data_IF_895912488834
#
_entry.id   IF_895912488834
#
_cell.length_a   1.000
_cell.length_b   1.000
_cell.length_c   1.000
_cell.angle_alpha   90.00
_cell.angle_beta   90.00
_cell.angle_gamma   90.00
#
_symmetry.space_group_name_H-M   'P 1'
#
loop_
_entity.id
_entity.type
_entity.pdbx_description
1 polymer ?
#
# COMPACT_ATOMS: atom_id res chain seq x y z
N UNK A 1 1.84 9.23 -7.80
CA UNK A 1 2.76 9.24 -5.62
C UNK A 1 3.20 7.40 -6.00
N UNK A 2 2.45 6.50 -6.27
CA UNK A 2 3.03 5.17 -6.31
C UNK A 2 3.90 4.96 -7.49
N UNK A 3 4.09 5.31 -8.62
CA UNK A 3 5.10 5.52 -9.75
C UNK A 3 6.32 5.89 -8.88
N UNK A 4 6.49 7.24 -8.70
CA UNK A 4 7.51 7.78 -7.75
C UNK A 4 8.15 7.12 -6.53
N UNK A 5 7.56 6.29 -6.15
CA UNK A 5 8.25 5.42 -5.04
C UNK A 5 9.30 3.94 -5.86
N UNK A 6 8.07 3.33 -6.81
CA UNK A 6 8.81 2.44 -7.61
C UNK A 6 9.92 2.94 -8.70
N UNK A 7 9.79 3.74 -9.20
CA UNK A 7 11.12 4.61 -9.72
C UNK A 7 12.38 4.69 -8.59
N UNK A 8 12.05 5.36 -7.16
CA UNK A 8 12.67 5.62 -6.57
C UNK A 8 13.53 4.49 -6.24
N UNK A 9 13.14 2.84 -6.16
CA UNK A 9 13.87 2.23 -5.59
C UNK A 9 15.14 1.33 -6.44
N UNK A 10 14.63 1.16 -7.68
CA UNK A 10 15.93 1.27 -8.62
C UNK A 10 17.00 2.52 -8.45
N UNK A 11 16.74 3.74 -8.73
CA UNK A 11 17.82 4.48 -8.25
C UNK A 11 18.53 4.51 -6.83
N UNK A 12 17.08 4.10 -5.85
CA UNK A 12 18.26 3.47 -4.65
C UNK A 12 19.92 2.81 -4.86
N UNK A 13 19.33 1.52 -5.78
CA UNK A 13 20.21 0.24 -5.94
C UNK A 13 21.19 0.22 -6.85
N UNK A 14 20.77 1.48 -7.61
CA UNK A 14 21.99 1.90 -8.70
C UNK A 14 22.98 2.67 -7.92
N UNK A 15 22.60 3.82 -6.77
CA UNK A 15 23.54 4.26 -6.20
C UNK A 15 24.14 3.58 -5.14
N UNK A 16 23.71 2.61 -4.30
CA UNK A 16 24.44 1.81 -3.31
C UNK A 16 25.44 0.73 -4.38
N UNK A 17 25.27 0.37 -5.72
CA UNK A 17 26.04 -0.40 -7.02
C UNK A 17 27.48 0.87 -7.13
N UNK A 18 27.16 1.78 -7.67
CA UNK A 18 28.32 2.69 -7.75
C UNK A 18 28.79 3.17 -6.95
N UNK A 19 28.29 3.01 -5.41
CA UNK A 19 29.72 3.31 -4.09
C UNK A 19 30.28 2.33 -4.21
N UNK A 20 30.09 1.47 -4.24
CA UNK A 20 30.95 -0.03 -4.34
C UNK A 20 31.72 -0.08 -5.31
N UNK A 21 31.89 0.64 -6.94
CA UNK A 21 32.94 0.29 -7.97
C UNK A 21 33.66 1.24 -7.24
N UNK A 22 33.41 2.62 -6.65
CA UNK A 22 34.40 3.42 -6.37
C UNK A 22 35.41 2.65 -4.98
N UNK A 23 34.71 1.60 -3.91
CA UNK A 23 35.17 1.12 -3.34
C UNK A 23 36.10 0.16 -3.60
N UNK A 24 35.77 -0.62 -4.38
CA UNK A 24 36.57 -1.81 -4.62
C UNK A 24 38.12 -1.64 -5.41
N UNK A 25 38.59 -0.08 -5.58
CA UNK A 25 39.79 0.61 -5.56
C UNK A 25 40.74 0.49 -4.26
N UNK A 26 39.83 0.44 -3.07
CA UNK A 26 40.49 0.68 -1.51
C UNK A 26 40.40 -0.56 -0.85
N UNK A 27 42.20 -0.94 -0.39
CA UNK A 27 42.32 -2.12 0.31
C UNK A 27 41.07 -2.62 1.37
N UNK A 28 40.49 -1.56 1.81
CA UNK A 28 39.64 -2.03 3.03
C UNK A 28 37.85 -2.37 3.04
N UNK A 29 37.06 -2.31 1.79
CA UNK A 29 36.06 -2.40 1.48
C UNK A 29 35.59 -4.11 2.15
N UNK A 30 36.75 -4.89 2.56
CA UNK A 30 36.12 -6.35 3.23
C UNK A 30 35.21 -6.19 4.50
N UNK A 31 35.92 -4.60 4.93
CA UNK A 31 34.98 -4.38 6.50
C UNK A 31 33.97 -4.14 6.10
N UNK A 32 32.77 -4.06 5.36
CA UNK A 32 31.64 -3.11 5.14
C UNK A 32 31.19 -3.80 4.08
N UNK A 33 31.54 -5.32 3.12
CA UNK A 33 30.90 -5.38 1.91
C UNK A 33 29.72 -6.37 2.93
N UNK A 34 29.99 -6.80 3.84
CA UNK A 34 28.90 -7.82 4.52
C UNK A 34 27.60 -6.76 5.39
N UNK A 35 27.88 -5.47 5.16
CA UNK A 35 26.86 -4.37 5.56
C UNK A 35 25.88 -3.75 4.65
N UNK A 36 26.90 -3.69 3.34
CA UNK A 36 26.55 -3.08 1.67
C UNK A 36 25.54 -3.81 1.00
N UNK A 37 26.27 -5.63 1.18
CA UNK A 37 25.80 -6.58 0.53
C UNK A 37 24.10 -7.01 1.25
N UNK A 38 24.10 -6.36 3.14
CA UNK A 38 22.87 -7.26 3.66
C UNK A 38 21.87 -5.73 3.06
N UNK A 39 22.42 -4.33 2.97
CA UNK A 39 21.55 -3.08 2.36
C UNK A 39 20.56 -3.61 1.33
N UNK A 40 21.58 -3.95 0.24
CA UNK A 40 21.38 -4.40 -1.21
C UNK A 40 20.56 -5.19 -1.19
N UNK A 41 20.59 -6.19 -0.45
CA UNK A 41 19.39 -7.42 -0.20
C UNK A 41 18.34 -7.00 0.56
N UNK A 42 18.18 -6.14 1.52
CA UNK A 42 16.87 -5.89 2.08
C UNK A 42 16.05 -5.13 1.33
N UNK A 43 16.59 -3.38 0.65
CA UNK A 43 16.09 -2.98 -0.09
C UNK A 43 15.65 -3.83 -1.38
N UNK A 44 16.04 -4.37 -1.73
CA UNK A 44 15.84 -5.22 -2.93
C UNK A 44 14.88 -6.28 -2.67
N UNK A 45 14.69 -7.02 -1.75
CA UNK A 45 13.50 -7.31 -1.29
C UNK A 45 12.37 -6.26 -0.88
N UNK A 46 12.43 -5.22 -0.32
CA UNK A 46 11.13 -4.50 -0.11
C UNK A 46 10.75 -4.09 -1.59
N UNK A 47 11.63 -3.72 -2.17
CA UNK A 47 11.07 -3.95 -3.75
C UNK A 47 10.46 -4.77 -4.51
N UNK A 48 10.49 -5.67 -4.22
CA UNK A 48 9.71 -6.42 -5.00
C UNK A 48 8.99 -7.05 -4.48
N UNK A 49 9.03 -6.91 -3.17
CA UNK A 49 7.07 -6.67 -2.10
C UNK A 49 6.62 -5.50 -2.83
N UNK A 50 7.11 -4.74 -2.82
CA UNK A 50 6.08 -3.12 -2.89
C UNK A 50 5.52 -3.01 -4.80
N UNK A 51 6.60 -4.02 -5.50
CA UNK A 51 5.90 -4.12 -6.82
C UNK A 51 4.79 -5.12 -6.74
N UNK A 52 4.87 -6.77 -5.91
CA UNK A 52 3.95 -7.29 -5.92
C UNK A 52 2.84 -6.99 -5.43
N UNK A 53 2.84 -5.74 -4.36
CA UNK A 53 1.93 -5.51 -4.05
C UNK A 53 1.07 -4.25 -5.33
N UNK A 54 1.62 -3.74 -5.58
CA UNK A 54 1.25 -2.54 -6.77
C UNK A 54 0.57 -3.51 -7.87
N UNK A 55 1.38 -4.54 -8.30
CA UNK A 55 0.40 -5.34 -9.32
C UNK A 55 -0.90 -6.22 -9.11
N UNK A 56 -0.64 -6.61 -7.89
CA UNK A 56 -1.77 -7.17 -7.33
C UNK A 56 -3.40 -6.14 -7.17
N UNK A 57 -2.66 -4.89 -6.95
CA UNK A 57 -3.55 -3.19 -6.99
C UNK A 57 -3.73 -3.55 -8.44
N UNK A 58 -3.17 -3.28 -9.44
CA UNK A 58 -3.50 -2.87 -10.65
C UNK A 58 -4.15 -3.90 -11.43
N UNK A 59 -3.89 -5.52 -11.23
CA UNK A 59 -4.53 -6.19 -11.58
C UNK A 59 -5.91 -6.14 -11.71
N UNK A 60 -6.77 -5.95 -10.74
CA UNK A 60 -7.88 -5.87 -10.42
C UNK A 60 -8.63 -4.28 -10.77
N UNK A 61 -7.71 -3.29 -11.47
CA UNK A 61 -8.64 -2.34 -12.16
C UNK A 61 -8.04 -2.09 -12.87
N UNK A 62 -7.22 -2.57 -13.95
CA UNK A 62 -6.91 -2.40 -15.41
C UNK A 62 -7.00 -3.84 -15.67
N UNK A 63 -7.65 -3.65 -17.28
CA UNK A 63 -8.66 -4.75 -17.72
C UNK A 63 -7.28 -5.27 -18.90
N UNK A 64 -6.39 -4.70 -19.26
CA UNK A 64 -5.60 -5.46 -20.16
C UNK A 64 -4.32 -5.36 -19.84
N UNK A 65 -3.86 -6.43 -20.14
CA UNK A 65 -2.09 -6.39 -19.25
C UNK A 65 -0.91 -5.66 -20.11
N UNK A 66 -1.57 -5.32 -21.45
CA UNK A 66 -0.14 -4.61 -21.77
C UNK A 66 -0.46 -3.27 -20.87
N UNK A 67 -1.23 -2.67 -20.67
CA UNK A 67 -1.83 -1.14 -19.59
C UNK A 67 -0.93 -1.43 -18.44
N UNK A 68 -1.49 -2.44 -17.66
CA UNK A 68 -0.33 -3.25 -16.43
C UNK A 68 1.00 -2.87 -17.01
N UNK A 69 1.26 -3.70 -17.86
CA UNK A 69 3.01 -3.80 -18.24
C UNK A 69 3.32 -2.20 -18.45
N UNK A 70 2.52 -1.61 -18.97
CA UNK A 70 2.98 0.17 -18.78
C UNK A 70 3.25 0.53 -17.88
N UNK A 71 2.90 0.40 -16.70
CA UNK A 71 2.64 1.00 -15.74
C UNK A 71 3.50 0.39 -15.24
N UNK A 72 3.80 -0.70 -14.90
CA UNK A 72 5.14 -1.35 -13.87
C UNK A 72 6.12 -0.84 -14.80
N UNK A 73 6.58 -0.33 -15.97
CA UNK A 73 8.08 -0.75 -16.95
C UNK A 73 8.45 0.55 -16.95
N UNK A 74 6.75 1.53 -17.10
CA UNK A 74 7.07 3.40 -16.63
C UNK A 74 6.72 3.89 -15.60
N UNK A 75 7.13 3.86 -14.43
CA UNK A 75 6.44 4.54 -13.22
C UNK A 75 6.59 5.84 -12.86
N UNK A 76 7.53 6.60 -13.82
CA UNK A 76 7.79 8.22 -14.16
C UNK A 76 6.15 8.35 -15.08
N UNK A 77 5.83 7.37 -16.10
CA UNK A 77 4.40 7.75 -17.11
C UNK A 77 3.51 8.29 -17.26
N UNK A 78 2.70 9.20 -17.65
CA UNK A 78 1.67 10.11 -18.03
C UNK A 78 0.50 8.82 -17.56
N UNK A 79 0.75 7.48 -17.81
CA UNK A 79 -0.72 6.76 -17.11
C UNK A 79 -0.76 6.96 -16.24
N UNK A 80 0.06 7.09 -14.76
CA UNK A 80 0.20 7.07 -13.29
C UNK A 80 -0.53 8.65 -13.28
N UNK A 81 -0.75 9.38 -13.93
CA UNK A 81 -1.32 10.74 -13.85
C UNK A 81 -2.55 11.02 -14.12
N UNK A 82 -3.11 9.22 -14.92
CA UNK A 82 -4.67 9.32 -15.56
C UNK A 82 -5.71 9.37 -14.51
N UNK A 83 -6.34 10.07 -14.85
CA UNK A 83 -7.80 10.03 -13.70
C UNK A 83 -8.79 9.06 -13.13
N UNK A 84 -8.90 8.49 -14.91
CA UNK A 84 -9.25 7.23 -15.06
C UNK A 84 -9.09 6.11 -13.41
N UNK A 85 -7.65 6.27 -13.36
CA UNK A 85 -7.04 5.32 -12.48
C UNK A 85 -7.55 5.67 -11.22
N UNK A 86 -6.95 6.71 -10.97
CA UNK A 86 -7.33 7.24 -9.60
C UNK A 86 -8.89 7.30 -9.37
N UNK A 87 -10.05 7.50 -10.30
CA UNK A 87 -11.14 6.95 -10.01
C UNK A 87 -11.56 5.32 -9.75
N UNK A 88 -10.94 4.82 -10.86
CA UNK A 88 -11.37 3.51 -10.36
C UNK A 88 -10.78 2.70 -8.87
N UNK A 89 -9.57 3.46 -9.01
CA UNK A 89 -8.76 3.02 -7.42
C UNK A 89 -9.91 3.93 -6.04
N UNK A 90 -9.97 4.71 -6.38
CA UNK A 90 -11.78 5.50 -5.44
C UNK A 90 -12.68 4.89 -5.25
N UNK A 91 -13.27 4.02 -6.47
CA UNK A 91 -14.32 3.41 -6.38
C UNK A 91 -14.38 2.09 -5.62
N UNK A 92 -12.92 1.46 -5.65
CA UNK A 92 -12.68 0.58 -5.01
C UNK A 92 -12.41 0.00 -3.93
N UNK A 93 -11.48 1.51 -2.96
CA UNK A 93 -11.07 1.26 -1.61
C UNK A 93 -11.75 2.41 -1.24
N UNK A 94 -13.37 3.06 -1.27
CA UNK A 94 -13.86 4.02 -0.86
C UNK A 94 -13.30 4.27 0.56
N UNK A 95 -13.56 3.43 1.35
CA UNK A 95 -13.09 3.51 2.69
C UNK A 95 -11.79 3.29 3.11
N UNK A 96 -10.66 3.02 2.38
CA UNK A 96 -9.46 2.72 2.77
C UNK A 96 -8.70 3.54 1.71
N UNK A 97 -9.00 4.14 1.11
CA UNK A 97 -8.07 5.24 -0.01
C UNK A 97 -7.36 5.88 0.71
N UNK A 98 -7.68 6.63 1.80
CA UNK A 98 -7.03 8.11 2.48
C UNK A 98 -5.45 7.14 2.94
N UNK A 99 -6.20 5.69 4.00
CA UNK A 99 -4.99 4.94 4.55
C UNK A 99 -3.79 4.19 3.78
N UNK A 100 -4.81 4.11 2.14
CA UNK A 100 -3.42 3.70 0.95
C UNK A 100 -2.59 4.81 0.91
N UNK A 101 -2.96 6.17 0.58
CA UNK A 101 -2.08 7.05 -0.05
C UNK A 101 -1.27 7.34 1.31
N UNK A 102 -1.56 7.63 2.54
CA UNK A 102 -0.70 7.39 3.46
C UNK A 102 0.56 6.47 4.14
N UNK A 103 -0.05 4.90 3.52
CA UNK A 103 1.18 4.10 3.53
C UNK A 103 2.42 4.30 2.12
N UNK A 104 1.98 4.94 0.88
CA UNK A 104 2.66 5.54 0.21
C UNK A 104 3.15 6.46 0.16
N UNK A 105 3.04 7.25 1.13
CA UNK A 105 3.86 8.59 1.20
C UNK A 105 4.89 7.92 2.34
N UNK A 106 4.75 7.62 3.54
CA UNK A 106 5.01 7.08 4.44
C UNK A 106 6.68 5.85 3.75
N UNK A 107 6.36 5.69 2.28
CA UNK A 107 7.17 4.97 1.82
C UNK A 107 7.89 5.46 0.93
N UNK A 108 7.39 6.54 0.22
CA UNK A 108 8.44 7.65 -0.36
C UNK A 108 9.26 8.35 0.45
N UNK A 109 9.28 8.60 2.01
CA UNK A 109 9.57 9.42 2.81
C UNK A 109 10.52 8.35 2.92
N UNK A 110 10.34 7.27 3.00
CA UNK A 110 11.32 6.03 3.81
C UNK A 110 12.55 5.90 2.68
N UNK A 111 12.23 5.94 1.45
CA UNK A 111 12.88 5.32 -0.26
C UNK A 111 14.28 6.66 0.01
N UNK A 112 13.43 7.64 -0.21
CA UNK A 112 13.84 9.39 0.20
C UNK A 112 14.94 9.33 1.21
N UNK A 113 14.96 9.13 2.09
CA UNK A 113 15.37 9.42 3.35
C UNK A 113 16.98 8.12 3.08
N UNK A 114 16.48 6.93 2.38
CA UNK A 114 18.00 5.85 2.44
C UNK A 114 18.80 6.68 1.09
N UNK A 115 18.34 7.12 0.58
CA UNK A 115 18.60 7.99 -0.80
C UNK A 115 19.60 8.95 -0.52
N UNK A 116 19.17 9.93 0.64
CA UNK A 116 19.96 11.14 0.63
C UNK A 116 21.02 10.62 1.57
N UNK A 117 20.78 9.26 2.45
CA UNK A 117 22.28 9.41 3.21
C UNK A 117 23.05 8.51 2.78
N UNK A 118 22.85 8.31 1.19
CA UNK A 118 24.28 8.12 0.55
C UNK A 118 25.22 9.06 -0.39
N UNK A 119 23.48 10.20 -0.52
CA UNK A 119 24.45 11.29 -1.64
C UNK A 119 24.89 12.13 -1.22
N UNK A 120 24.84 13.02 -0.06
CA UNK A 120 25.25 13.84 0.46
C UNK A 120 27.21 13.73 0.34
N UNK A 121 27.84 12.93 0.24
CA UNK A 121 28.88 12.81 -0.21
C UNK A 121 29.13 13.03 -1.09
N UNK A 122 28.50 13.14 -2.23
CA UNK A 122 28.59 13.45 -3.59
C UNK A 122 28.52 14.72 -3.90
N UNK A 123 27.78 15.51 -3.54
CA UNK A 123 27.39 17.17 -3.71
C UNK A 123 28.49 17.93 -3.48
N UNK A 124 29.37 17.70 -2.34
CA UNK A 124 30.86 18.65 -2.16
C UNK A 124 31.62 18.40 -3.25
N UNK A 125 31.72 17.50 -4.09
CA UNK A 125 32.91 16.93 -5.08
C UNK A 125 32.18 17.20 -6.37
N UNK A 126 31.55 17.98 -6.81
CA UNK A 126 30.67 18.34 -8.28
C UNK A 126 30.85 19.69 -8.47
N UNK A 127 31.07 20.86 -7.38
CA UNK A 127 31.31 22.16 -7.80
C UNK A 127 32.31 22.54 -8.78
N UNK A 128 33.25 21.77 -9.38
CA UNK A 128 34.17 22.24 -10.21
C UNK A 128 33.68 21.72 -11.72
N UNK A 129 33.39 22.43 -12.36
CA UNK A 129 33.64 22.39 -14.04
C UNK A 129 34.55 22.69 -14.55
N UNK A 130 35.09 21.96 -15.41
CA UNK A 130 35.75 22.12 -16.62
C UNK A 130 38.05 22.84 -16.05
N UNK A 131 38.44 21.90 -16.03
CA UNK A 131 39.39 22.64 -17.91
C UNK A 131 40.43 21.18 -16.80
N UNK A 132 40.83 19.85 -17.46
CA UNK A 132 41.78 19.32 -17.33
C UNK A 132 42.09 18.66 -18.87
N UNK A 133 42.75 19.37 -19.39
CA UNK A 133 43.58 18.86 -20.71
C UNK A 133 44.38 19.94 -20.09
N UNK A 134 45.93 18.83 -19.83
CA UNK A 134 47.01 18.89 -19.09
C UNK A 134 47.27 19.78 -17.50
N UNK A 135 47.60 18.19 -17.04
CA UNK A 135 49.16 18.97 -15.84
C UNK A 135 49.03 17.30 -15.73
N UNK A 136 50.59 16.58 -15.87
CA UNK A 136 51.13 15.79 -15.30
C UNK A 136 51.33 16.04 -13.62
N UNK A 137 51.39 15.78 -12.90
CA UNK A 137 51.88 15.69 -11.18
C UNK A 137 51.06 15.65 -10.33
N UNK A 138 49.93 15.36 -10.20
CA UNK A 138 48.89 15.64 -9.08
C UNK A 138 47.90 13.86 -8.55
N UNK A 139 48.66 12.93 -8.51
CA UNK A 139 48.27 11.59 -8.41
C UNK A 139 48.69 11.57 -6.88
N UNK A 140 49.36 11.64 -5.57
CA UNK A 140 49.21 11.48 -4.64
C UNK A 140 48.26 12.25 -3.98
N UNK A 141 47.84 13.36 -3.53
CA UNK A 141 47.38 14.40 -2.64
C UNK A 141 45.64 13.73 -3.62
N UNK A 142 45.16 13.26 -4.52
CA UNK A 142 43.96 13.37 -4.40
C UNK A 142 44.10 11.87 -4.31
N UNK A 143 44.85 11.04 -4.26
CA UNK A 143 44.46 9.26 -3.60
C UNK A 143 44.24 9.25 -2.52
N UNK A 144 45.41 10.16 -1.51
CA UNK A 144 45.09 9.75 -0.28
C UNK A 144 43.46 10.63 0.30
N UNK A 145 43.26 11.84 -0.52
CA UNK A 145 42.05 12.45 0.24
C UNK A 145 40.37 11.77 -0.35
N UNK A 146 40.71 10.42 -1.14
CA UNK A 146 39.83 9.51 -1.75
C UNK A 146 39.52 8.52 -0.46
N UNK A 147 41.21 8.19 -0.30
CA UNK A 147 40.77 7.14 0.50
C UNK A 147 40.27 7.98 2.00
N UNK A 148 40.52 8.85 2.77
CA UNK A 148 40.09 9.60 3.81
C UNK A 148 38.73 9.43 3.52
N UNK A 149 38.18 10.18 2.83
CA UNK A 149 36.60 10.36 2.35
C UNK A 149 35.79 8.64 2.08
N UNK A 150 36.44 8.08 1.92
CA UNK A 150 35.96 6.57 1.94
C UNK A 150 35.87 6.03 2.99
N UNK A 151 36.93 6.12 3.97
CA UNK A 151 36.89 5.75 5.04
C UNK A 151 36.02 5.93 6.19
N UNK A 152 35.42 7.82 5.82
CA UNK A 152 34.89 8.49 6.71
C UNK A 152 33.48 8.09 6.20
N UNK A 153 32.75 7.99 4.90
CA UNK A 153 31.86 7.19 4.57
C UNK A 153 31.65 5.77 4.88
N UNK A 154 32.55 4.69 5.40
CA UNK A 154 32.68 3.59 5.86
C UNK A 154 32.51 3.45 6.93
N UNK A 155 32.67 4.41 8.09
CA UNK A 155 32.45 4.32 9.40
C UNK A 155 30.84 5.02 9.62
N UNK A 156 30.66 6.04 8.42
CA UNK A 156 29.38 6.63 8.50
C UNK A 156 28.65 5.53 8.43
N UNK A 157 28.56 4.58 7.50
CA UNK A 157 27.18 3.50 6.65
C UNK A 157 27.74 2.61 7.96
N UNK A 158 28.65 2.18 8.49
CA UNK A 158 28.85 1.62 9.91
C UNK A 158 27.93 1.52 11.07
N UNK A 159 28.64 3.16 11.00
CA UNK A 159 27.17 3.67 12.49
C UNK A 159 25.99 3.63 12.73
N UNK A 160 25.48 4.08 10.91
CA UNK A 160 23.75 4.42 11.40
C UNK A 160 23.37 2.56 10.59
N UNK A 161 24.27 1.75 11.24
CA UNK A 161 23.25 0.53 10.74
C UNK A 161 22.33 0.54 11.63
N UNK A 162 21.87 0.79 13.07
CA UNK A 162 20.36 0.88 13.78
C UNK A 162 19.21 1.84 12.92
N UNK A 163 20.01 2.99 12.46
CA UNK A 163 18.64 3.43 11.65
C UNK A 163 18.05 2.69 10.91
N UNK A 164 19.14 2.01 9.88
CA UNK A 164 19.11 1.21 8.67
C UNK A 164 18.20 0.00 9.24
N UNK A 165 18.59 -1.09 9.86
CA UNK A 165 17.95 -1.46 10.39
C UNK A 165 16.07 -1.12 10.83
N UNK A 166 16.11 -0.08 11.72
CA UNK A 166 14.68 0.51 12.03
C UNK A 166 14.35 0.71 10.69
N UNK A 167 14.63 1.28 9.26
CA UNK A 167 13.97 1.67 8.40
C UNK A 167 13.69 0.31 7.80
N UNK A 168 14.06 -0.46 7.46
CA UNK A 168 13.70 -1.54 6.95
C UNK A 168 12.80 -2.44 7.33
N UNK A 169 12.75 -2.36 8.98
CA UNK A 169 11.42 -2.57 9.47
C UNK A 169 10.19 -2.17 9.53
N UNK A 170 10.48 -0.35 9.34
CA UNK A 170 9.53 0.19 8.67
C UNK A 170 9.09 0.12 7.40
N UNK A 171 9.72 -0.74 6.60
CA UNK A 171 9.33 -0.74 4.97
C UNK A 171 8.68 -2.01 5.45
N UNK A 172 8.61 -2.76 5.78
CA UNK A 172 8.22 -4.51 6.31
C UNK A 172 6.62 -3.53 6.91
N UNK A 173 6.99 -3.14 8.08
CA UNK A 173 5.49 -2.70 8.69
C UNK A 173 4.52 -1.91 7.50
N UNK A 174 4.85 -1.24 6.84
CA UNK A 174 4.33 -0.62 5.67
C UNK A 174 3.96 -1.63 4.19
N UNK A 175 4.80 -2.42 3.90
CA UNK A 175 4.19 -3.52 2.86
C UNK A 175 2.91 -4.41 3.89
N UNK A 176 3.21 -5.03 4.88
CA UNK A 176 2.23 -5.79 5.72
C UNK A 176 1.09 -5.42 5.62
N UNK A 177 0.94 -3.90 5.98
CA UNK A 177 -0.21 -3.17 6.34
C UNK A 177 -0.96 -2.73 4.76
N UNK A 178 -0.18 -2.58 3.57
CA UNK A 178 -1.09 -2.39 2.32
C UNK A 178 -1.04 -3.69 2.59
N UNK A 179 -0.44 -5.04 2.36
CA UNK A 179 -1.15 -6.48 2.10
C UNK A 179 -2.21 -6.80 2.33
N UNK A 180 -2.58 -6.23 4.15
CA UNK A 180 -4.16 -6.40 5.06
C UNK A 180 -4.78 -5.87 4.23
N UNK A 181 -4.52 -4.61 3.69
CA UNK A 181 -5.56 -3.65 3.17
C UNK A 181 -6.52 -4.26 1.66
N UNK A 182 -5.17 -5.10 0.95
CA UNK A 182 -5.98 -5.48 0.12
C UNK A 182 -6.64 -6.70 0.36
N UNK A 183 -5.97 -7.76 1.39
CA UNK A 183 -7.15 -8.80 1.96
C UNK A 183 -8.54 -8.70 2.25
N UNK A 184 -8.28 -7.56 3.09
CA UNK A 184 -9.66 -7.30 3.85
C UNK A 184 -10.65 -6.36 2.68
N UNK A 185 -10.23 -6.19 1.92
CA UNK A 185 -10.56 -5.73 0.43
C UNK A 185 -11.24 -6.94 -0.47
N UNK A 186 -10.60 -7.47 -0.56
CA UNK A 186 -10.77 -8.87 -1.76
C UNK A 186 -11.92 -9.67 -0.85
N UNK A 187 -11.66 -10.04 0.55
CA UNK A 187 -12.68 -11.02 1.19
C UNK A 187 -14.51 -10.00 1.19
N UNK A 188 -14.01 -8.88 1.50
CA UNK A 188 -15.17 -8.33 1.61
C UNK A 188 -15.95 -8.10 0.13
N UNK A 189 -15.24 -7.71 -1.21
CA UNK A 189 -15.80 -8.00 -2.23
C UNK A 189 -16.24 -9.61 -3.01
N UNK A 190 -15.30 -10.68 -2.56
CA UNK A 190 -15.68 -11.91 -2.40
C UNK A 190 -16.75 -12.45 -1.56
N UNK A 191 -16.84 -11.67 -0.85
CA UNK A 191 -18.30 -12.02 0.29
C UNK A 191 -19.52 -11.65 -0.19
N UNK A 192 -19.70 -10.23 -1.08
CA UNK A 192 -20.68 -9.60 -1.67
C UNK A 192 -20.83 -10.35 -3.09
N UNK A 193 -20.15 -10.74 -3.99
CA UNK A 193 -20.14 -11.49 -4.64
C UNK A 193 -21.04 -12.81 -4.69
N UNK A 194 -20.19 -13.62 -3.87
CA UNK A 194 -20.87 -14.64 -3.38
C UNK A 194 -22.25 -14.77 -2.54
N UNK A 195 -22.86 -13.84 -2.16
CA UNK A 195 -24.32 -13.18 -1.65
C UNK A 195 -24.97 -12.61 -2.69
N UNK A 196 -24.21 -12.23 -4.10
CA UNK A 196 -25.35 -11.95 -5.29
C UNK A 196 -25.10 -13.23 -6.10
N UNK A 197 -24.72 -13.90 -6.23
CA UNK A 197 -24.43 -15.81 -6.67
C UNK A 197 -25.11 -16.74 -5.92
N UNK A 198 -25.38 -16.70 -4.73
CA UNK A 198 -25.88 -17.44 -3.76
C UNK A 198 -27.38 -16.90 -4.05
N UNK A 199 -28.09 -16.94 -5.14
CA UNK A 199 -29.32 -17.03 -5.31
C UNK A 199 -29.76 -18.12 -4.82
N UNK A 200 -30.05 -18.20 -3.45
CA UNK A 200 -30.39 -19.69 -2.86
C UNK A 200 -32.21 -18.99 -1.79
N UNK A 201 -33.50 -20.00 -1.58
CA UNK A 201 -34.46 -19.60 -2.29
C UNK A 201 -34.92 -18.06 -0.99
N UNK A 202 -33.93 -17.04 -1.65
CA UNK A 202 -34.50 -15.49 -1.04
C UNK A 202 -36.02 -14.68 -0.77
N UNK A 203 -36.79 -15.22 -1.18
CA UNK A 203 -38.17 -15.56 -1.36
C UNK A 203 -38.78 -15.50 0.18
N UNK A 204 -38.51 -16.80 0.67
CA UNK A 204 -38.92 -17.35 1.93
C UNK A 204 -38.17 -16.67 3.28
N UNK A 205 -37.10 -16.19 2.74
CA UNK A 205 -35.90 -15.36 4.30
C UNK A 205 -36.71 -13.76 3.99
N UNK A 206 -37.01 -13.42 2.41
CA UNK A 206 -37.21 -12.40 2.57
C UNK A 206 -38.71 -11.81 3.28
N UNK A 207 -39.67 -12.68 3.18
CA UNK A 207 -40.67 -12.78 3.41
C UNK A 207 -40.87 -12.62 4.76
N UNK A 208 -40.21 -14.03 5.54
CA UNK A 208 -39.54 -13.85 6.64
C UNK A 208 -39.42 -12.58 7.47
N UNK A 209 -38.62 -11.97 6.91
CA UNK A 209 -37.51 -10.39 7.44
C UNK A 209 -38.93 -9.84 7.58
N UNK A 210 -39.17 -9.52 6.66
CA UNK A 210 -40.26 -8.40 6.16
C UNK A 210 -41.49 -8.33 7.21
N UNK A 211 -42.17 -9.78 7.47
CA UNK A 211 -43.15 -10.55 8.50
C UNK A 211 -42.66 -9.18 9.49
N UNK A 212 -41.05 -9.84 10.60
CA UNK A 212 -40.90 -9.77 11.51
C UNK A 212 -40.54 -7.91 11.55
N UNK A 213 -40.41 -7.25 10.71
CA UNK A 213 -40.24 -5.69 10.40
C UNK A 213 -41.74 -5.36 10.54
N UNK A 214 -42.73 -6.06 10.10
CA UNK A 214 -44.20 -5.30 9.79
C UNK A 214 -44.62 -5.45 11.24
N UNK A 215 -44.20 -6.75 11.97
CA UNK A 215 -44.88 -6.82 12.93
C UNK A 215 -44.25 -5.75 14.17
N UNK A 216 -43.32 -5.76 14.19
CA UNK A 216 -42.42 -5.09 15.24
C UNK A 216 -43.39 -3.34 14.81
N UNK A 217 -43.47 -2.86 13.52
CA UNK A 217 -44.08 -1.30 13.39
C UNK A 217 -45.30 -1.51 13.89
N UNK A 218 -46.00 -2.40 13.77
CA UNK A 218 -47.16 -2.81 14.57
C UNK A 218 -47.51 -2.72 16.24
N UNK A 219 -46.40 -3.19 16.28
CA UNK A 219 -46.02 -3.79 18.24
C UNK A 219 -45.75 -2.01 18.53
N UNK A 220 -45.22 -1.26 17.63
CA UNK A 220 -44.98 0.36 17.96
C UNK A 220 -46.00 1.12 18.02
N UNK A 221 -46.58 0.62 16.94
CA UNK A 221 -48.21 1.53 16.38
C UNK A 221 -49.17 1.31 17.76
N UNK A 222 -48.97 0.10 18.29
CA UNK A 222 -50.24 -0.50 19.05
C UNK A 222 -49.61 -0.01 20.98
N UNK A 223 -48.49 -0.23 20.85
CA UNK A 223 -47.46 0.46 22.30
C UNK A 223 -47.68 1.88 22.53
N UNK A 224 -47.82 2.81 21.14
CA UNK A 224 -48.07 4.16 21.03
C UNK A 224 -49.45 4.74 21.26
N UNK A 225 -50.45 4.33 20.70
CA UNK A 225 -51.48 4.56 20.57
C UNK A 225 -52.95 4.14 22.12
N UNK A 226 -52.30 3.02 22.72
CA UNK A 226 -53.12 2.53 23.48
C UNK A 226 -52.88 3.84 24.80
N UNK A 227 -54.00 4.02 25.11
CA UNK A 227 -54.40 5.36 26.48
C UNK A 227 -55.29 4.57 27.45
N UNK A 228 -55.64 3.58 27.56
CA UNK A 228 -55.95 2.82 28.75
C UNK A 228 -55.33 2.47 29.44
N UNK A 229 -55.67 2.08 30.46
CA UNK A 229 -55.22 1.87 32.25
C UNK A 229 -55.03 0.35 32.48
N UNK A 230 -55.07 -0.15 31.06
CA UNK A 230 -54.89 -1.70 31.74
C UNK A 230 -53.55 -2.29 31.81
N UNK A 231 -53.52 -2.89 32.79
CA UNK A 231 -52.35 -3.61 33.58
C UNK A 231 -51.00 -3.84 32.57
N UNK A 232 -52.38 -5.06 31.72
CA UNK A 232 -51.42 -5.89 30.39
C UNK A 232 -52.20 -5.72 28.89
N UNK A 233 -51.65 -5.38 27.53
CA UNK A 233 -52.21 -5.64 26.43
C UNK A 233 -51.43 -6.94 25.58
N UNK A 234 -52.00 -7.99 25.55
CA UNK A 234 -51.54 -9.25 24.33
C UNK A 234 -52.12 -9.15 23.01
N UNK A 235 -51.10 -8.86 22.56
CA UNK A 235 -51.44 -8.98 20.88
C UNK A 235 -50.45 -10.04 20.51
N UNK A 236 -51.08 -11.43 19.64
CA UNK A 236 -50.73 -12.74 19.52
C UNK A 236 -50.80 -12.55 17.76
N UNK A 237 -49.70 -12.02 16.95
CA UNK A 237 -49.63 -12.58 15.47
C UNK A 237 -49.45 -13.60 15.33
N UNK A 238 -50.26 -14.32 14.10
CA UNK A 238 -50.04 -15.48 13.56
C UNK A 238 -49.37 -15.05 12.05
N UNK A 239 -48.89 -15.82 11.99
CA UNK A 239 -47.88 -15.45 10.27
C UNK A 239 -48.96 -17.17 10.03
N UNK A 240 -50.11 -16.88 8.53
CA UNK A 240 -50.20 -17.51 8.10
C UNK A 240 -49.93 -17.48 6.73
N UNK A 241 -49.36 -18.82 5.94
CA UNK A 241 -48.77 -18.78 4.41
C UNK A 241 -50.22 -18.58 3.37
N UNK A 242 -50.77 -17.11 3.22
CA UNK A 242 -51.54 -17.32 2.25
C UNK A 242 -51.16 -17.48 0.77
N UNK A 243 -51.96 -18.64 0.05
CA UNK A 243 -52.16 -18.79 -1.71
C UNK A 243 -52.92 -17.54 -2.46
N UNK A 244 -53.49 -16.96 -1.73
CA UNK A 244 -54.15 -16.16 -2.71
C UNK A 244 -53.79 -14.48 -1.68
N UNK A 245 -53.49 -13.33 -2.92
CA UNK A 245 -53.47 -12.15 -2.85
C UNK A 245 -54.75 -11.32 -2.23
N UNK A 246 -55.98 -11.83 -2.07
CA UNK A 246 -57.01 -11.49 -1.07
C UNK A 246 -56.66 -11.08 -0.13
N UNK A 247 -56.73 -9.37 0.08
CA UNK A 247 -56.98 -9.04 1.85
C UNK A 247 -57.92 -9.49 2.33
N UNK A 248 -58.60 -10.61 3.11
CA UNK A 248 -59.40 -10.84 4.26
C UNK A 248 -59.05 -10.25 5.72
N UNK A 249 -59.63 -9.65 6.03
CA UNK A 249 -59.62 -9.13 7.96
C UNK A 249 -61.29 -9.36 8.27
N UNK A 250 -60.75 -10.73 9.31
CA UNK A 250 -61.72 -11.70 10.06
C UNK A 250 -61.46 -10.80 11.11
N UNK A 251 -62.46 -9.85 12.15
CA UNK A 251 -62.27 -9.49 13.30
C UNK A 251 -62.66 -10.31 14.29
N UNK A 252 -61.82 -11.12 15.15
CA UNK A 252 -62.94 -11.95 16.30
C UNK A 252 -63.28 -11.19 17.24
#
# INVERSE_FOLDING_TARGET
IVGLVLGAFPISLHALDSYRQGADVLKDWWRIQRAHKRCKQDLSYHRILFEENVERFLLLLVVDEDELKTLIDDPAGEAWEAQDLEQKLKARLPKSYGIFLEIIRAKKELVVQNIVCDSEARMVSLSHPQNLLQSNNITERHSAHVNIDFQMQCIRFSLKKSSRERTFERFQELNDRLRSLHESGDQVASARRSRETAKSPSGFNKKLHDFWRHAKRLHEALSKSWQCRCTTHIVNLQLQHRPSDVAEFEVL
#
